data_IF_688624254133
#
_entry.id   IF_688624254133
#
_cell.length_a   1.000
_cell.length_b   1.000
_cell.length_c   1.000
_cell.angle_alpha   90.00
_cell.angle_beta   90.00
_cell.angle_gamma   90.00
#
_symmetry.space_group_name_H-M   'P 1'
#
loop_
_entity.id
_entity.type
_entity.pdbx_description
1 polymer ?
#
# COMPACT_ATOMS: atom_id res chain seq x y z
N UNK A 1 0.63 12.38 6.83
CA UNK A 1 1.32 11.51 6.71
C UNK A 1 0.87 9.94 7.17
N UNK A 2 1.37 8.97 5.73
CA UNK A 2 0.69 7.91 5.47
C UNK A 2 1.30 6.62 6.84
N UNK A 3 -0.75 6.25 7.32
CA UNK A 3 -0.21 5.36 7.82
C UNK A 3 0.25 4.18 7.59
N UNK A 4 1.28 3.59 7.81
CA UNK A 4 1.79 2.54 8.06
C UNK A 4 1.42 0.99 8.96
N UNK A 5 1.30 0.43 8.66
CA UNK A 5 0.95 -0.93 9.10
C UNK A 5 1.89 -2.13 9.08
N UNK A 6 2.93 -2.78 10.10
CA UNK A 6 4.00 -3.81 9.95
C UNK A 6 3.18 -5.22 10.40
N UNK A 7 3.28 -6.15 9.41
CA UNK A 7 2.85 -7.38 9.97
C UNK A 7 4.21 -8.55 9.84
N UNK A 8 4.56 -9.01 10.99
CA UNK A 8 5.20 -10.30 10.69
C UNK A 8 5.07 -11.46 9.68
N UNK A 9 6.11 -11.62 9.20
CA UNK A 9 5.65 -12.98 8.29
C UNK A 9 6.85 -13.99 8.49
N UNK A 10 6.50 -15.24 9.15
CA UNK A 10 7.86 -15.83 9.20
C UNK A 10 8.20 -16.72 8.11
N UNK A 11 9.59 -16.55 8.06
CA UNK A 11 10.59 -17.23 7.16
C UNK A 11 9.97 -18.84 7.12
N UNK A 12 11.10 -19.38 6.08
CA UNK A 12 10.89 -20.68 5.44
C UNK A 12 12.43 -21.75 6.56
N UNK A 13 13.23 -20.83 6.28
CA UNK A 13 14.77 -21.48 7.38
C UNK A 13 14.30 -21.09 8.58
N UNK A 14 15.01 -22.03 9.41
CA UNK A 14 14.62 -22.01 11.24
C UNK A 14 16.10 -21.76 11.36
N UNK A 15 16.56 -20.63 12.48
CA UNK A 15 17.60 -20.49 13.15
C UNK A 15 17.61 -19.46 14.38
N UNK A 16 18.59 -19.63 15.41
CA UNK A 16 18.84 -19.29 16.96
C UNK A 16 18.86 -18.38 17.05
N UNK A 17 19.52 -16.98 15.85
CA UNK A 17 20.17 -15.75 16.23
C UNK A 17 19.70 -14.60 15.39
N UNK A 18 18.81 -14.52 14.85
CA UNK A 18 17.83 -13.11 14.07
C UNK A 18 17.23 -12.87 15.22
N UNK A 19 17.63 -12.04 15.70
CA UNK A 19 16.90 -10.85 16.21
C UNK A 19 15.44 -9.59 15.90
N UNK A 20 14.97 -9.08 16.82
CA UNK A 20 14.35 -8.13 15.82
C UNK A 20 14.74 -7.23 15.15
N UNK A 21 16.09 -6.65 15.55
CA UNK A 21 17.35 -5.80 15.33
C UNK A 21 17.80 -6.50 13.76
N UNK A 22 17.57 -7.61 13.18
CA UNK A 22 18.26 -7.98 12.12
C UNK A 22 17.37 -8.47 11.23
N UNK A 23 15.89 -8.54 11.75
CA UNK A 23 14.41 -8.10 10.73
C UNK A 23 14.53 -7.74 9.69
N UNK A 24 14.21 -7.55 8.73
CA UNK A 24 13.87 -6.80 7.76
C UNK A 24 12.57 -6.36 7.47
N UNK A 25 12.67 -4.91 7.60
CA UNK A 25 11.15 -4.60 7.08
C UNK A 25 11.22 -3.83 5.89
N UNK A 26 10.28 -4.41 5.17
CA UNK A 26 10.02 -3.80 3.40
C UNK A 26 8.68 -3.68 2.55
N UNK A 27 8.54 -3.27 1.67
CA UNK A 27 7.49 -2.96 0.94
C UNK A 27 6.44 -3.82 0.76
N UNK A 28 5.51 -3.79 0.76
CA UNK A 28 3.97 -4.80 0.22
C UNK A 28 4.71 -5.35 -1.36
N UNK A 29 5.15 -4.97 -2.16
CA UNK A 29 5.45 -5.04 -3.58
C UNK A 29 6.91 -6.20 -3.14
N UNK A 30 7.45 -5.72 -2.28
CA UNK A 30 9.09 -6.49 -2.12
C UNK A 30 8.71 -8.38 -2.00
N UNK A 31 7.25 -7.76 -0.22
CA UNK A 31 7.19 -9.06 -0.30
C UNK A 31 6.57 -9.99 -0.68
N UNK A 32 5.27 -9.31 -1.87
CA UNK A 32 4.89 -9.89 -2.99
C UNK A 32 5.92 -10.91 -3.67
N UNK A 33 7.06 -9.87 -4.34
CA UNK A 33 7.70 -10.75 -4.89
C UNK A 33 8.89 -12.05 -4.43
N UNK A 34 8.71 -11.42 -3.31
CA UNK A 34 9.59 -13.01 -3.06
C UNK A 34 8.84 -14.56 -2.55
N UNK A 35 7.58 -13.84 -1.75
CA UNK A 35 6.39 -15.07 -1.65
C UNK A 35 6.42 -15.99 -3.00
N UNK A 36 6.30 -15.38 -4.46
CA UNK A 36 6.39 -15.63 -5.50
C UNK A 36 7.81 -16.97 -5.99
N UNK A 37 8.67 -16.03 -5.15
CA UNK A 37 10.03 -16.28 -5.79
C UNK A 37 10.49 -17.61 -4.48
N UNK A 38 10.55 -17.08 -3.04
CA UNK A 38 11.07 -18.00 -2.12
C UNK A 38 11.50 -19.64 -2.58
N UNK A 39 10.60 -20.36 -3.23
CA UNK A 39 10.74 -21.30 -3.31
C UNK A 39 12.51 -22.09 -4.67
N UNK A 40 12.46 -20.99 -4.74
CA UNK A 40 13.94 -21.07 -5.58
C UNK A 40 15.01 -20.23 -5.61
N UNK A 41 14.88 -19.29 -4.25
CA UNK A 41 15.27 -18.05 -4.42
C UNK A 41 16.18 -17.50 -4.88
N UNK A 42 17.83 -18.66 -4.81
CA UNK A 42 18.90 -17.95 -5.57
C UNK A 42 19.22 -17.93 -6.89
N UNK A 43 17.86 -18.94 -7.70
CA UNK A 43 17.85 -19.22 -8.76
C UNK A 43 16.95 -18.04 -9.52
N UNK A 44 16.08 -17.55 -9.00
CA UNK A 44 15.01 -16.21 -9.50
C UNK A 44 15.75 -15.01 -9.31
N UNK A 45 16.45 -15.24 -8.39
CA UNK A 45 17.43 -13.70 -8.09
C UNK A 45 18.29 -13.88 -9.04
N UNK A 46 19.19 -14.96 -9.28
CA UNK A 46 20.23 -15.32 -10.65
C UNK A 46 19.56 -14.30 -11.72
N UNK A 47 18.43 -15.63 -12.08
CA UNK A 47 17.64 -15.58 -13.81
C UNK A 47 16.92 -13.53 -13.68
N UNK A 48 16.30 -13.16 -12.54
CA UNK A 48 16.12 -11.03 -12.44
C UNK A 48 17.37 -10.64 -13.01
N UNK A 49 18.63 -10.74 -12.47
CA UNK A 49 19.86 -9.90 -12.79
C UNK A 49 19.77 -10.58 -14.17
N UNK A 50 20.19 -11.94 -14.68
CA UNK A 50 20.16 -12.71 -15.64
C UNK A 50 19.39 -11.42 -16.79
N UNK A 51 18.25 -11.51 -16.72
CA UNK A 51 17.49 -10.53 -17.79
C UNK A 51 16.54 -9.66 -17.48
N UNK A 52 17.81 -8.36 -16.81
CA UNK A 52 17.73 -7.10 -16.33
C UNK A 52 17.12 -7.11 -17.15
N UNK A 53 17.22 -6.24 -18.34
CA UNK A 53 16.98 -5.36 -19.60
C UNK A 53 15.38 -6.01 -20.03
N UNK A 54 14.74 -7.17 -19.50
CA UNK A 54 13.88 -7.60 -20.38
C UNK A 54 12.96 -7.32 -19.28
N UNK A 55 13.24 -6.75 -17.86
CA UNK A 55 11.98 -6.48 -16.73
C UNK A 55 11.90 -4.62 -17.21
N UNK A 56 10.79 -4.63 -16.86
CA UNK A 56 10.54 -2.51 -17.01
C UNK A 56 11.26 -1.94 -16.33
N UNK A 57 11.67 -0.90 -16.50
CA UNK A 57 12.68 -0.32 -16.02
C UNK A 57 12.28 0.85 -14.86
N UNK A 58 10.97 0.81 -15.08
CA UNK A 58 9.74 1.77 -13.77
C UNK A 58 8.86 0.91 -12.95
N UNK A 59 9.22 -0.84 -12.90
CA UNK A 59 8.30 -1.69 -11.99
C UNK A 59 9.31 -1.17 -10.18
N UNK A 60 8.42 -1.19 -9.47
CA UNK A 60 8.48 -0.81 -8.06
C UNK A 60 9.86 -1.74 -7.75
N UNK A 61 9.82 -3.17 -7.91
CA UNK A 61 10.81 -4.44 -7.49
C UNK A 61 12.10 -3.87 -8.45
N UNK A 62 11.83 -3.66 -9.53
CA UNK A 62 13.52 -3.39 -10.69
C UNK A 62 13.67 -2.12 -9.34
N UNK A 63 13.31 -0.50 -9.30
CA UNK A 63 13.90 -0.12 -8.61
C UNK A 63 14.80 -0.40 -7.33
N UNK A 64 13.73 -0.81 -6.73
CA UNK A 64 14.27 -1.88 -5.45
C UNK A 64 15.62 -2.54 -5.52
N UNK A 65 15.81 -3.24 -6.53
CA UNK A 65 17.10 -4.07 -7.31
C UNK A 65 17.84 -3.05 -7.39
N UNK A 66 17.61 -1.82 -8.06
CA UNK A 66 18.74 -1.29 -8.74
C UNK A 66 19.00 -0.19 -7.40
N UNK A 67 18.13 0.28 -6.16
CA UNK A 67 18.79 0.86 -5.34
C UNK A 67 19.64 0.58 -4.53
N UNK A 68 21.03 1.41 -4.61
CA UNK A 68 22.45 0.65 -3.95
C UNK A 68 22.02 1.05 -2.42
N UNK A 69 21.66 1.75 -2.11
CA UNK A 69 20.91 2.45 -0.09
C UNK A 69 20.10 1.26 0.61
N UNK A 70 19.46 0.03 -0.61
CA UNK A 70 17.95 -0.78 -0.05
C UNK A 70 19.21 -2.09 0.47
N UNK A 71 19.77 -2.16 -0.48
CA UNK A 71 20.93 -3.37 -0.02
C UNK A 71 19.72 -5.10 -0.44
N UNK A 72 19.39 -4.70 -1.27
CA UNK A 72 18.21 -5.77 -2.01
C UNK A 72 18.32 -7.13 -2.37
N UNK A 73 19.83 -7.10 -1.87
CA UNK A 73 20.33 -8.72 -1.67
C UNK A 73 20.23 -9.17 -0.50
N UNK A 74 20.67 -8.46 0.53
CA UNK A 74 21.00 -9.03 1.61
C UNK A 74 19.64 -9.00 2.73
N UNK A 75 18.40 -8.04 1.64
CA UNK A 75 16.93 -7.95 2.45
C UNK A 75 16.42 -9.28 1.89
N UNK A 76 16.53 -9.59 0.70
CA UNK A 76 15.75 -10.91 -0.16
C UNK A 76 16.42 -12.12 0.82
N UNK A 77 17.93 -12.04 0.86
CA UNK A 77 18.20 -13.12 1.95
C UNK A 77 17.67 -13.60 3.82
N UNK A 78 18.02 -12.48 4.03
CA UNK A 78 17.52 -11.96 5.59
C UNK A 78 15.65 -12.42 5.33
N UNK A 79 15.29 -12.18 4.59
CA UNK A 79 13.48 -12.60 4.12
C UNK A 79 13.44 -13.92 3.98
N UNK A 80 14.30 -14.81 4.29
CA UNK A 80 14.08 -16.13 4.21
C UNK A 80 14.26 -16.44 5.63
N UNK A 81 14.60 -15.96 6.52
CA UNK A 81 14.50 -16.01 8.40
C UNK A 81 13.47 -15.49 8.90
N UNK A 82 12.69 -14.43 8.32
CA UNK A 82 11.20 -13.64 8.52
C UNK A 82 11.82 -12.27 8.22
N UNK A 83 10.44 -11.62 7.97
CA UNK A 83 10.36 -10.63 7.79
C UNK A 83 9.37 -9.47 8.52
N UNK A 84 8.85 -7.96 8.43
CA UNK A 84 7.99 -7.44 8.51
C UNK A 84 7.39 -6.56 7.49
N UNK A 85 6.37 -6.74 7.12
CA UNK A 85 6.05 -5.95 5.63
C UNK A 85 5.31 -4.58 6.23
N UNK A 86 5.74 -3.95 5.56
CA UNK A 86 5.17 -2.33 5.27
C UNK A 86 3.82 -2.11 4.55
N UNK A 87 2.77 -2.36 5.26
CA UNK A 87 1.26 -2.07 4.06
C UNK A 87 1.25 -0.67 4.49
N UNK A 88 1.43 0.35 3.20
CA UNK A 88 0.64 1.49 3.51
C UNK A 88 -0.95 1.10 3.38
N UNK A 89 -1.17 2.05 4.93
CA UNK A 89 -2.49 1.70 4.61
C UNK A 89 -2.99 3.51 3.67
N UNK A 90 -4.27 3.19 2.82
CA UNK A 90 -4.55 4.15 2.05
C UNK A 90 -5.77 4.36 3.12
N UNK A 91 -5.51 5.48 3.92
CA UNK A 91 -6.54 6.52 4.59
C UNK A 91 -7.54 6.59 3.60
N UNK A 92 -8.99 6.48 4.04
CA UNK A 92 -9.89 6.91 3.55
C UNK A 92 -10.84 7.86 4.07
N UNK A 93 -11.19 8.57 3.27
CA UNK A 93 -11.95 10.01 4.03
C UNK A 93 -13.42 9.62 3.60
N UNK A 94 -14.35 10.64 4.13
CA UNK A 94 -15.75 10.52 4.56
C UNK A 94 -15.59 12.39 3.98
N UNK A 95 -16.29 12.69 2.68
CA UNK A 95 -16.31 14.39 2.33
C UNK A 95 -17.74 14.60 2.71
N UNK A 96 -18.28 15.50 3.76
CA UNK A 96 -19.58 16.28 3.66
C UNK A 96 -19.48 17.40 2.82
N UNK A 97 -20.59 17.59 2.44
CA UNK A 97 -20.27 18.92 1.42
C UNK A 97 -21.35 19.73 2.09
N UNK A 98 -21.09 20.91 3.30
CA UNK A 98 -21.93 21.95 3.54
C UNK A 98 -23.06 22.53 2.13
N UNK A 99 -24.08 23.01 3.03
CA UNK A 99 -25.50 23.23 2.05
C UNK A 99 -26.25 23.93 3.27
N UNK A 100 -26.74 25.09 2.20
CA UNK A 100 -27.97 26.10 3.10
C UNK A 100 -29.27 25.72 2.98
N UNK A 101 -29.33 24.31 3.04
CA UNK A 101 -30.70 23.79 3.11
C UNK A 101 -30.64 22.42 3.59
N UNK A 102 -31.33 22.52 5.03
CA UNK A 102 -31.16 21.91 5.89
C UNK A 102 -31.71 20.51 5.84
N UNK A 103 -32.44 19.98 4.49
CA UNK A 103 -33.19 19.02 4.38
C UNK A 103 -32.48 17.54 4.21
N UNK A 104 -31.42 17.27 3.31
CA UNK A 104 -30.64 16.67 3.14
C UNK A 104 -28.92 16.72 3.31
N UNK A 105 -28.17 15.65 3.42
CA UNK A 105 -27.19 15.87 3.54
C UNK A 105 -26.08 15.26 2.30
N UNK A 106 -24.78 15.66 2.10
CA UNK A 106 -25.09 15.64 0.82
C UNK A 106 -23.34 14.80 1.09
N UNK A 107 -22.95 13.72 0.68
CA UNK A 107 -21.43 13.38 0.23
C UNK A 107 -21.14 12.94 -0.96
N UNK A 108 -19.79 12.64 -1.00
CA UNK A 108 -18.87 12.35 -2.51
C UNK A 108 -18.83 10.99 -1.83
N UNK A 109 -19.39 9.68 -3.01
CA UNK A 109 -19.08 8.50 -3.21
C UNK A 109 -18.52 7.99 -4.69
N UNK A 110 -17.98 6.84 -4.53
CA UNK A 110 -17.99 6.49 -6.09
C UNK A 110 -19.27 5.31 -6.34
N UNK A 111 -19.31 5.54 -7.47
CA UNK A 111 -20.11 5.01 -8.82
C UNK A 111 -19.62 4.43 -9.70
N UNK A 112 -19.57 3.30 -9.71
CA UNK A 112 -18.86 2.35 -11.42
C UNK A 112 -17.43 3.43 -11.52
N UNK A 113 -16.85 3.51 -10.89
CA UNK A 113 -15.54 4.22 -10.61
C UNK A 113 -15.30 5.40 -10.68
N UNK A 114 -16.51 6.08 -10.89
CA UNK A 114 -16.21 7.66 -10.49
C UNK A 114 -16.75 8.50 -9.42
N UNK A 115 -16.41 9.15 -8.75
CA UNK A 115 -16.59 10.15 -8.09
C UNK A 115 -17.94 11.12 -8.24
N UNK A 116 -19.16 11.26 -7.40
CA UNK A 116 -20.28 11.21 -7.57
C UNK A 116 -20.94 11.73 -6.00
N UNK A 117 -21.32 13.27 -6.43
CA UNK A 117 -22.57 13.56 -5.15
C UNK A 117 -23.53 12.92 -5.00
N UNK A 118 -23.91 12.88 -3.98
CA UNK A 118 -25.22 12.03 -3.15
C UNK A 118 -26.04 12.32 -2.49
N UNK A 119 -27.28 12.71 -3.02
CA UNK A 119 -27.98 13.18 -1.67
C UNK A 119 -28.17 12.20 -0.77
N UNK A 120 -28.27 11.45 0.42
CA UNK A 120 -28.62 11.20 0.99
C UNK A 120 -28.97 11.09 2.63
N UNK A 121 -30.05 11.01 3.18
CA UNK A 121 -29.91 11.21 5.14
C UNK A 121 -28.94 9.50 5.48
N UNK A 122 -28.16 9.62 6.00
CA UNK A 122 -27.81 8.93 7.13
C UNK A 122 -26.80 7.96 7.50
N UNK A 123 -25.92 7.41 5.85
CA UNK A 123 -25.11 6.53 6.42
C UNK A 123 -23.92 6.64 5.13
N UNK A 124 -22.80 7.29 6.18
CA UNK A 124 -21.50 7.56 5.27
C UNK A 124 -20.92 6.30 5.73
N UNK A 125 -20.61 5.83 6.44
CA UNK A 125 -20.38 4.27 6.90
C UNK A 125 -20.29 2.94 5.74
N UNK A 126 -20.94 3.37 4.85
CA UNK A 126 -21.11 2.50 3.40
C UNK A 126 -19.52 2.65 2.63
N UNK A 127 -19.13 1.61 1.97
CA UNK A 127 -17.41 1.84 2.08
C UNK A 127 -17.49 2.47 0.03
N UNK A 128 -18.45 2.61 -0.27
CA UNK A 128 -18.57 3.38 -1.25
C UNK A 128 -18.68 5.17 -1.12
N UNK A 129 -18.72 5.28 0.31
CA UNK A 129 -18.35 6.96 0.84
C UNK A 129 -17.05 6.88 1.37
N UNK A 130 -16.35 6.08 1.35
CA UNK A 130 -14.98 5.82 1.98
C UNK A 130 -14.09 6.19 0.98
N UNK A 131 -13.58 7.19 -0.17
CA UNK A 131 -12.40 7.92 -0.58
C UNK A 131 -11.47 7.53 -0.35
N UNK A 132 -10.16 7.70 -1.27
CA UNK A 132 -9.02 8.35 -0.78
C UNK A 132 -8.61 9.45 -1.45
N UNK A 133 -7.58 10.22 -0.74
CA UNK A 133 -7.59 11.72 -1.20
C UNK A 133 -7.19 11.63 -2.66
N UNK A 134 -6.72 10.72 -3.42
CA UNK A 134 -6.99 11.29 -5.10
C UNK A 134 -7.93 10.91 -5.62
N UNK A 135 -8.81 10.47 -5.04
CA UNK A 135 -10.54 10.35 -5.82
C UNK A 135 -11.33 11.72 -5.43
N UNK A 136 -10.53 12.49 -4.09
CA UNK A 136 -11.36 13.47 -3.92
C UNK A 136 -10.45 14.89 -4.45
N UNK A 137 -9.45 14.55 -4.47
CA UNK A 137 -8.77 15.52 -5.52
C UNK A 137 -9.37 15.61 -6.49
N UNK A 138 -9.27 14.25 -7.38
CA UNK A 138 -9.97 14.27 -9.05
C UNK A 138 -10.81 15.20 -9.02
N UNK A 139 -12.10 15.63 -8.42
CA UNK A 139 -13.32 16.37 -8.28
C UNK A 139 -12.76 17.65 -7.89
N UNK A 140 -12.02 18.18 -6.61
CA UNK A 140 -11.66 19.71 -6.67
C UNK A 140 -10.86 19.28 -5.29
N UNK A 141 -9.47 19.94 -5.10
CA UNK A 141 -8.48 20.06 -4.36
C UNK A 141 -9.56 20.46 -3.12
N UNK A 142 -10.41 21.91 -3.08
CA UNK A 142 -10.87 22.54 -1.79
C UNK A 142 -11.63 21.27 -1.27
N UNK A 143 -12.26 20.26 -1.59
CA UNK A 143 -12.99 18.71 -0.56
C UNK A 143 -12.11 18.10 -0.04
N UNK A 144 -10.46 17.98 0.30
CA UNK A 144 -9.85 18.17 1.36
C UNK A 144 -9.77 18.48 2.33
N UNK A 145 -10.83 20.47 2.19
CA UNK A 145 -10.71 21.16 3.98
C UNK A 145 -11.87 20.05 4.84
N UNK A 146 -12.63 19.65 4.18
CA UNK A 146 -14.28 18.64 4.45
C UNK A 146 -13.95 17.57 4.64
N UNK A 147 -12.60 16.67 4.24
CA UNK A 147 -12.57 15.36 4.66
C UNK A 147 -12.07 15.35 6.14
N UNK A 148 -13.28 13.60 6.12
CA UNK A 148 -12.56 13.62 7.65
C UNK A 148 -12.19 12.07 7.55
N UNK A 149 -11.14 11.45 8.46
CA UNK A 149 -11.05 10.34 8.77
C UNK A 149 -11.68 9.28 8.61
N UNK A 150 -11.89 8.11 7.76
CA UNK A 150 -12.30 6.62 8.68
C UNK A 150 -11.58 6.25 9.57
N UNK A 151 -12.34 6.10 10.72
CA UNK A 151 -11.63 5.29 11.80
C UNK A 151 -11.19 3.86 11.38
#
# INVERSE_FOLDING_TARGET
>A
MKKITTDYVKGTKNYKQISDDTTPTVPEFVAKWFEENKGKLDYNIWKYIRDWECHPKESAFHNFMNDYRQEALETLILMQYGYYVEKEVEQLYVVEIPQAVVHYDYFLKVVDGQVTISCRSGYPEHPKYHLTEAEIRSVWDGYMELAEEVE
#
